data_IF_279589643718
#
_entry.id   IF_279589643718
#
_cell.length_a   1.000
_cell.length_b   1.000
_cell.length_c   1.000
_cell.angle_alpha   90.00
_cell.angle_beta   90.00
_cell.angle_gamma   90.00
#
_symmetry.space_group_name_H-M   'P 1'
#
loop_
_entity.id
_entity.type
_entity.pdbx_description
1 polymer ?
#
# COMPACT_ATOMS: atom_id res chain seq x y z
N UNK A 1 -37.72 23.92 -37.53
CA UNK A 1 -36.65 22.82 -37.78
C UNK A 1 -36.53 22.25 -36.37
N UNK A 2 -36.94 20.99 -36.03
CA UNK A 2 -36.84 20.39 -35.22
C UNK A 2 -35.96 19.29 -34.71
N UNK A 3 -34.54 19.37 -34.58
CA UNK A 3 -33.53 18.56 -34.18
C UNK A 3 -34.01 17.28 -33.44
N UNK A 4 -34.29 16.15 -33.92
CA UNK A 4 -33.76 15.16 -32.82
C UNK A 4 -32.57 15.08 -32.33
N UNK A 5 -32.30 15.02 -31.14
CA UNK A 5 -30.86 14.13 -30.31
C UNK A 5 -31.12 12.95 -30.50
N UNK A 6 -30.40 12.06 -31.48
CA UNK A 6 -30.44 10.78 -31.11
C UNK A 6 -29.02 10.24 -30.01
N UNK A 7 -29.31 10.12 -28.79
CA UNK A 7 -28.53 9.58 -27.98
C UNK A 7 -28.43 8.25 -28.14
N UNK A 8 -26.90 7.58 -27.50
CA UNK A 8 -26.95 6.24 -28.47
C UNK A 8 -26.98 5.55 -26.64
N UNK A 9 -27.76 4.16 -26.53
CA UNK A 9 -28.18 3.68 -25.63
C UNK A 9 -27.65 2.20 -25.80
N UNK A 10 -26.35 1.75 -24.78
CA UNK A 10 -26.06 1.19 -24.34
C UNK A 10 -26.89 0.27 -24.06
N UNK A 11 -26.43 -0.67 -24.35
CA UNK A 11 -27.26 -2.10 -23.32
C UNK A 11 -26.72 -2.51 -21.87
N UNK A 12 -27.55 -2.57 -20.89
CA UNK A 12 -27.32 -2.77 -19.59
C UNK A 12 -27.15 -4.20 -19.39
N UNK A 13 -26.16 -4.69 -19.12
CA UNK A 13 -26.29 -6.46 -19.14
C UNK A 13 -26.47 -6.69 -17.66
N UNK A 14 -27.51 -7.10 -17.03
CA UNK A 14 -28.07 -7.72 -16.16
C UNK A 14 -27.56 -9.02 -15.67
N UNK A 15 -26.21 -9.11 -15.43
CA UNK A 15 -25.15 -9.57 -15.19
C UNK A 15 -24.87 -10.06 -13.24
N UNK A 16 -25.66 -11.25 -13.33
CA UNK A 16 -25.45 -11.88 -11.93
C UNK A 16 -24.63 -11.15 -10.45
N UNK A 17 -25.22 -11.24 -9.69
CA UNK A 17 -25.07 -11.15 -8.32
C UNK A 17 -23.84 -12.37 -7.99
N UNK A 18 -22.96 -12.41 -7.75
CA UNK A 18 -21.60 -12.98 -8.00
C UNK A 18 -20.15 -12.37 -8.21
N UNK A 19 -19.80 -11.66 -7.32
CA UNK A 19 -18.55 -10.65 -7.10
C UNK A 19 -17.62 -11.87 -6.74
N UNK A 20 -17.53 -12.39 -8.00
CA UNK A 20 -16.25 -13.00 -8.32
C UNK A 20 -15.21 -12.15 -8.53
N UNK A 21 -14.87 -11.15 -7.79
CA UNK A 21 -13.48 -10.84 -7.45
C UNK A 21 -12.67 -11.20 -6.68
N UNK A 22 -11.33 -11.41 -6.99
CA UNK A 22 -10.39 -11.86 -5.84
C UNK A 22 -10.03 -10.61 -5.59
N UNK A 23 -10.40 -10.04 -3.94
CA UNK A 23 -10.24 -8.86 -3.95
C UNK A 23 -8.82 -9.07 -3.00
N UNK A 24 -7.71 -9.27 -4.38
CA UNK A 24 -6.72 -8.79 -3.86
C UNK A 24 -6.42 -7.94 -4.64
N UNK A 25 -5.62 -6.51 -4.58
CA UNK A 25 -5.35 -4.96 -4.72
C UNK A 25 -4.15 -5.95 -5.54
N UNK A 26 -3.92 -5.90 -6.63
CA UNK A 26 -2.79 -5.93 -7.45
C UNK A 26 -1.54 -5.58 -6.88
N UNK A 27 -1.67 -4.70 -6.12
CA UNK A 27 -0.39 -3.82 -5.47
C UNK A 27 -0.87 -3.37 -4.28
N UNK A 28 -0.56 -4.13 -3.24
CA UNK A 28 -0.58 -4.08 -1.70
C UNK A 28 -0.17 -2.62 -1.37
N UNK A 29 0.71 -1.61 -2.10
CA UNK A 29 0.99 -0.60 -1.04
C UNK A 29 -0.25 0.74 -2.14
N UNK A 30 -1.02 0.15 -3.19
CA UNK A 30 -1.55 1.23 -3.80
C UNK A 30 -2.79 2.12 -2.77
N UNK A 31 -3.73 1.49 -1.92
CA UNK A 31 -4.15 1.78 -0.78
C UNK A 31 -3.55 3.08 0.00
N UNK A 32 -2.26 2.14 0.75
CA UNK A 32 -1.33 3.08 1.54
C UNK A 32 -0.73 4.33 1.18
N UNK A 33 -0.42 4.53 -0.24
CA UNK A 33 0.14 5.22 -0.61
C UNK A 33 -0.69 6.02 -1.39
N UNK A 34 -1.88 6.34 -1.44
CA UNK A 34 -3.12 6.91 -2.11
C UNK A 34 -3.94 7.28 -0.81
N UNK A 35 -3.57 6.71 0.50
CA UNK A 35 -3.89 7.50 1.86
C UNK A 35 -3.07 8.08 2.16
N UNK A 36 -1.83 8.09 1.78
CA UNK A 36 -0.57 8.95 2.50
C UNK A 36 -0.52 10.71 1.65
N UNK A 37 -0.98 10.37 0.54
CA UNK A 37 -0.51 11.36 -0.40
C UNK A 37 -1.39 12.65 0.29
N UNK A 38 -2.27 12.55 0.96
CA UNK A 38 -3.14 13.97 1.28
C UNK A 38 -2.23 14.47 3.15
N UNK A 39 -1.80 13.73 3.23
CA UNK A 39 -1.11 13.80 4.84
C UNK A 39 -0.03 14.72 4.82
N UNK A 40 -0.55 15.77 5.68
CA UNK A 40 0.22 17.22 5.97
C UNK A 40 1.61 17.30 6.61
N UNK A 41 1.84 15.76 6.78
CA UNK A 41 2.73 15.62 7.19
C UNK A 41 3.77 14.77 5.91
N UNK A 42 4.27 15.81 5.20
CA UNK A 42 5.15 15.03 4.07
C UNK A 42 6.44 13.84 4.31
N UNK A 43 6.35 13.22 5.47
CA UNK A 43 7.24 12.49 5.96
C UNK A 43 6.26 10.99 5.87
N UNK A 44 5.10 10.69 6.04
CA UNK A 44 4.61 10.04 5.77
C UNK A 44 4.57 9.42 4.16
N UNK A 45 4.19 10.02 2.90
CA UNK A 45 4.45 9.88 1.50
C UNK A 45 5.80 9.04 1.45
N UNK A 46 6.44 10.07 1.76
CA UNK A 46 8.19 9.59 2.13
C UNK A 46 8.28 8.10 2.39
N UNK A 47 8.37 7.95 3.33
CA UNK A 47 8.38 6.63 3.78
C UNK A 47 7.23 5.71 2.92
N UNK A 48 6.05 5.49 2.90
CA UNK A 48 5.66 5.14 2.25
C UNK A 48 5.95 4.39 0.64
N UNK A 49 6.75 5.48 -0.52
CA UNK A 49 7.55 5.05 -1.24
C UNK A 49 8.81 4.57 -0.84
N UNK A 50 9.24 4.70 -0.28
CA UNK A 50 10.57 3.92 0.02
C UNK A 50 10.09 2.73 0.53
N UNK A 51 9.21 2.63 0.85
CA UNK A 51 8.98 0.70 1.53
C UNK A 51 8.05 0.02 -0.15
N UNK A 52 7.91 1.14 -0.88
CA UNK A 52 7.08 0.59 -1.72
C UNK A 52 8.36 0.31 -2.98
N UNK A 53 8.96 0.82 -3.14
CA UNK A 53 10.26 0.87 -3.70
C UNK A 53 11.15 -0.12 -3.18
N UNK A 54 11.42 -0.62 -2.10
CA UNK A 54 12.14 -1.83 -1.46
C UNK A 54 11.47 -2.96 -1.31
N UNK A 55 9.70 -3.18 -1.68
CA UNK A 55 9.47 -4.10 -2.15
C UNK A 55 9.68 -4.66 -3.21
N UNK A 56 9.64 -3.57 -4.11
CA UNK A 56 10.14 -4.23 -5.67
C UNK A 56 11.93 -5.10 -5.84
N UNK A 57 12.84 -4.36 -4.56
CA UNK A 57 14.16 -5.34 -4.81
C UNK A 57 13.72 -6.42 -3.86
N UNK A 58 13.07 -6.59 -2.74
CA UNK A 58 13.22 -7.37 -1.84
C UNK A 58 12.26 -8.15 -1.58
N UNK A 59 10.61 -7.73 -2.47
CA UNK A 59 9.84 -8.19 -1.91
C UNK A 59 9.28 -9.80 -1.88
N UNK A 60 10.48 -10.90 -2.69
CA UNK A 60 10.59 -12.10 -3.24
C UNK A 60 11.49 -12.61 -2.57
N UNK A 61 12.01 -11.87 -1.54
CA UNK A 61 13.27 -12.36 -0.67
C UNK A 61 12.43 -13.66 0.19
N UNK A 62 13.36 -15.05 0.58
CA UNK A 62 12.53 -15.94 1.52
C UNK A 62 12.67 -15.27 2.75
N UNK A 63 12.57 -16.10 4.07
CA UNK A 63 13.15 -16.32 5.57
C UNK A 63 14.68 -16.68 4.78
N UNK A 64 15.37 -16.59 5.79
CA UNK A 64 16.36 -16.86 5.97
C UNK A 64 17.79 -16.05 4.77
N UNK A 65 17.15 -15.43 4.16
CA UNK A 65 17.79 -14.28 3.13
C UNK A 65 18.41 -13.70 3.69
N UNK A 66 18.37 -12.99 5.23
CA UNK A 66 18.95 -11.87 5.78
C UNK A 66 20.37 -12.37 7.28
N UNK A 67 20.13 -13.72 6.75
CA UNK A 67 21.37 -14.84 7.50
C UNK A 67 22.59 -14.19 7.44
N UNK A 68 23.36 -14.25 8.77
CA UNK A 68 24.19 -13.96 9.24
C UNK A 68 24.92 -12.43 9.12
N UNK A 69 23.72 -11.60 9.43
CA UNK A 69 23.90 -10.09 9.56
C UNK A 69 24.07 -10.31 10.83
N UNK A 70 25.05 -9.19 11.50
CA UNK A 70 25.05 -8.16 13.13
C UNK A 70 23.49 -8.35 13.69
N UNK A 71 22.27 -8.09 13.13
CA UNK A 71 21.11 -8.17 13.49
C UNK A 71 20.15 -10.03 13.84
N UNK A 72 20.09 -9.88 15.19
CA UNK A 72 19.33 -10.93 15.72
C UNK A 72 18.08 -11.18 15.43
N UNK A 73 17.74 -12.26 14.89
CA UNK A 73 16.61 -12.79 14.66
C UNK A 73 16.09 -12.26 13.27
N UNK A 74 17.15 -11.47 11.86
CA UNK A 74 17.19 -11.55 11.33
C UNK A 74 16.94 -12.51 9.92
N UNK A 75 17.19 -13.87 10.02
CA UNK A 75 16.69 -14.99 9.58
C UNK A 75 15.24 -15.30 9.30
N UNK A 76 14.22 -14.55 10.41
CA UNK A 76 13.16 -14.54 10.47
C UNK A 76 12.51 -13.46 9.49
N UNK A 77 13.21 -12.69 8.81
CA UNK A 77 12.81 -11.96 7.70
C UNK A 77 12.83 -12.45 6.17
N UNK A 78 11.65 -11.54 5.90
CA UNK A 78 11.15 -12.48 4.80
C UNK A 78 10.77 -10.87 3.82
N UNK A 79 10.14 -11.29 2.62
CA UNK A 79 10.02 -9.47 1.71
C UNK A 79 9.28 -8.78 1.85
N UNK A 80 7.80 -9.58 2.94
CA UNK A 80 6.90 -9.02 3.25
C UNK A 80 6.89 -8.35 4.39
N UNK A 81 8.09 -7.95 5.02
CA UNK A 81 8.39 -6.73 5.45
C UNK A 81 8.31 -4.92 5.08
N UNK A 82 8.49 -5.08 4.03
CA UNK A 82 8.01 -3.53 3.68
C UNK A 82 6.65 -3.52 3.53
N UNK A 83 5.90 -4.25 3.12
CA UNK A 83 4.50 -3.86 3.26
C UNK A 83 3.82 -3.92 4.87
N UNK A 84 4.26 -4.76 5.35
CA UNK A 84 3.85 -4.78 7.17
C UNK A 84 4.82 -3.33 7.41
N UNK A 85 5.88 -3.37 7.26
CA UNK A 85 6.63 -1.97 8.08
C UNK A 85 5.49 -0.70 7.60
N UNK A 86 5.20 -0.47 6.28
CA UNK A 86 4.18 0.50 5.32
C UNK A 86 2.89 0.82 5.88
N UNK A 87 2.71 -0.36 6.75
CA UNK A 87 0.84 -0.71 6.98
C UNK A 87 0.97 -0.07 8.64
N UNK A 88 1.84 -0.46 9.25
CA UNK A 88 2.51 -0.30 10.53
C UNK A 88 2.64 1.34 10.85
N UNK A 89 3.53 1.82 10.20
CA UNK A 89 3.54 3.39 9.92
C UNK A 89 2.00 4.36 9.42
N UNK A 90 1.27 3.96 8.61
CA UNK A 90 0.05 4.52 8.59
C UNK A 90 -0.56 4.67 10.07
N UNK A 91 -0.87 3.06 10.32
CA UNK A 91 -1.61 3.02 11.89
C UNK A 91 -0.91 4.03 12.83
N UNK A 92 0.09 3.70 12.70
CA UNK A 92 1.14 4.71 14.21
C UNK A 92 1.15 6.70 13.80
N UNK A 93 1.02 7.05 12.56
CA UNK A 93 0.72 8.39 12.17
C UNK A 93 -0.83 8.38 12.05
N UNK A 94 -1.91 7.61 11.50
CA UNK A 94 -2.69 8.12 11.79
C UNK A 94 -4.03 8.12 12.95
N UNK A 95 -3.47 7.32 14.16
CA UNK A 95 -3.76 7.92 15.86
C UNK A 95 -2.76 9.09 15.61
N UNK A 96 -3.86 10.40 16.20
CA UNK A 96 -2.81 11.62 16.65
C UNK A 96 -1.23 11.68 17.14
N UNK A 97 -0.63 10.72 16.74
CA UNK A 97 0.97 10.95 17.51
C UNK A 97 1.54 11.79 16.15
N UNK A 98 1.82 13.02 16.74
CA UNK A 98 2.90 13.79 15.66
C UNK A 98 3.98 13.16 16.29
N UNK A 99 4.90 12.36 15.06
CA UNK A 99 6.68 12.30 15.77
C UNK A 99 7.05 13.20 16.36
N UNK A 100 7.24 12.24 17.20
CA UNK A 100 8.39 12.77 18.40
C UNK A 100 9.48 12.71 18.43
N UNK A 101 10.99 13.24 18.20
CA UNK A 101 12.22 13.13 18.21
C UNK A 101 13.03 12.68 19.28
N UNK A 102 11.65 12.58 20.42
CA UNK A 102 11.95 12.09 21.92
C UNK A 102 12.16 10.23 21.33
N UNK A 103 11.71 9.87 20.53
CA UNK A 103 12.27 7.87 20.16
C UNK A 103 13.52 7.74 19.16
N UNK A 104 14.41 9.04 19.15
CA UNK A 104 15.77 9.41 18.69
C UNK A 104 16.59 9.25 19.69
N UNK A 105 16.69 9.70 20.79
CA UNK A 105 17.51 10.09 21.89
C UNK A 105 17.56 9.41 23.16
#
# INVERSE_FOLDING_TARGET
MTSTSAQPTVPISDGNSGSVFPKEHPNPFLSVIQSSILNTNDHLPKIQRSFGHFSTIYGNRPADYHKGTELEGAELLDGSLFVRAALLTVNYMGEANTWSISGFF
#
